data_IF_159375564531
#
_entry.id   IF_159375564531
#
_cell.length_a   1.000
_cell.length_b   1.000
_cell.length_c   1.000
_cell.angle_alpha   90.00
_cell.angle_beta   90.00
_cell.angle_gamma   90.00
#
_symmetry.space_group_name_H-M   'P 1'
#
loop_
_entity.id
_entity.type
_entity.pdbx_description
1 polymer ?
#
# COMPACT_ATOMS: atom_id res chain seq x y z
N UNK A 1 -30.27 74.95 -35.22
CA UNK A 1 -29.14 74.54 -35.21
C UNK A 1 -28.93 73.36 -33.94
N UNK A 2 -29.51 72.56 -33.42
CA UNK A 2 -29.07 71.37 -33.53
C UNK A 2 -28.23 71.95 -32.14
N UNK A 3 -28.53 70.89 -31.12
CA UNK A 3 -28.52 68.82 -30.80
C UNK A 3 -27.66 68.35 -29.96
N UNK A 4 -28.10 68.14 -28.83
CA UNK A 4 -27.75 66.90 -28.10
C UNK A 4 -28.26 66.42 -27.18
N UNK A 5 -29.16 65.29 -27.40
CA UNK A 5 -29.35 64.63 -26.34
C UNK A 5 -28.67 64.01 -25.31
N UNK A 6 -28.86 63.49 -23.93
CA UNK A 6 -28.39 62.86 -22.89
C UNK A 6 -28.45 61.66 -23.29
N UNK A 7 -27.40 60.65 -23.04
CA UNK A 7 -26.72 59.22 -23.05
C UNK A 7 -27.48 59.05 -21.79
N UNK A 8 -28.40 58.08 -21.77
CA UNK A 8 -28.93 57.24 -21.30
C UNK A 8 -28.18 56.12 -21.60
N UNK A 9 -27.63 55.24 -21.18
CA UNK A 9 -26.94 54.12 -21.33
C UNK A 9 -27.84 53.23 -21.07
N UNK A 10 -29.16 52.50 -21.66
CA UNK A 10 -29.56 51.27 -21.49
C UNK A 10 -28.41 50.36 -21.46
N UNK A 11 -28.96 50.05 -19.98
CA UNK A 11 -28.32 48.48 -19.97
C UNK A 11 -29.08 47.58 -20.43
N UNK A 12 -29.18 46.37 -21.78
CA UNK A 12 -29.32 45.50 -22.51
C UNK A 12 -30.14 44.71 -21.23
N UNK A 13 -30.85 43.78 -21.34
CA UNK A 13 -31.50 42.65 -20.51
C UNK A 13 -30.61 41.62 -20.66
N UNK A 14 -29.82 41.68 -21.62
CA UNK A 14 -28.83 39.88 -21.53
C UNK A 14 -27.91 40.27 -20.57
N UNK A 15 -27.40 41.46 -20.18
CA UNK A 15 -26.31 41.66 -19.24
C UNK A 15 -26.73 41.38 -17.76
N UNK A 16 -28.13 42.01 -17.27
CA UNK A 16 -28.83 41.21 -16.24
C UNK A 16 -29.27 40.32 -15.72
N UNK A 17 -29.30 39.35 -16.76
CA UNK A 17 -29.41 37.42 -16.77
C UNK A 17 -28.19 37.05 -16.55
N UNK A 18 -26.89 37.42 -17.46
CA UNK A 18 -25.83 36.62 -17.16
C UNK A 18 -25.39 36.96 -15.69
N UNK A 19 -25.63 37.85 -15.53
CA UNK A 19 -25.04 38.90 -13.56
C UNK A 19 -26.10 37.69 -12.91
N UNK A 20 -27.13 37.78 -13.08
CA UNK A 20 -28.22 36.70 -11.89
C UNK A 20 -27.34 35.30 -12.30
N UNK A 21 -27.33 34.97 -13.77
CA UNK A 21 -26.87 33.63 -13.17
C UNK A 21 -25.56 33.27 -12.29
N UNK A 22 -24.63 33.95 -12.42
CA UNK A 22 -23.57 34.47 -11.96
C UNK A 22 -23.74 34.44 -10.92
N UNK A 23 -24.26 35.12 -9.97
CA UNK A 23 -24.75 35.31 -8.71
C UNK A 23 -25.36 33.81 -8.09
N UNK A 24 -26.21 33.75 -8.72
CA UNK A 24 -26.96 31.97 -8.33
C UNK A 24 -25.76 31.28 -8.65
N UNK A 25 -25.27 31.11 -9.12
CA UNK A 25 -23.47 29.78 -9.11
C UNK A 25 -22.86 30.06 -8.36
N UNK A 26 -22.83 31.32 -7.74
CA UNK A 26 -21.34 31.72 -7.06
C UNK A 26 -22.49 31.30 -5.30
N UNK A 27 -23.60 31.39 -5.21
CA UNK A 27 -24.55 31.44 -4.25
C UNK A 27 -23.93 29.38 -3.85
N UNK A 28 -24.98 28.76 -4.70
CA UNK A 28 -24.69 27.23 -4.61
C UNK A 28 -23.06 26.84 -4.11
N UNK A 29 -21.93 27.41 -5.45
CA UNK A 29 -21.13 26.99 -5.33
C UNK A 29 -20.52 27.02 -3.68
N UNK A 30 -20.59 28.08 -2.84
CA UNK A 30 -20.27 28.78 -1.86
C UNK A 30 -21.12 27.53 -0.43
N UNK A 31 -22.27 27.23 -0.92
CA UNK A 31 -23.25 26.33 0.06
C UNK A 31 -22.64 24.79 0.03
N UNK A 32 -22.14 24.33 -1.17
CA UNK A 32 -21.20 22.91 -1.48
C UNK A 32 -19.81 22.99 -1.32
N UNK A 33 -19.55 24.34 -1.58
CA UNK A 33 -17.67 24.04 -1.14
C UNK A 33 -17.03 23.79 -0.06
N UNK A 34 -17.84 23.91 1.51
CA UNK A 34 -17.90 22.85 2.72
C UNK A 34 -18.11 21.59 2.52
N UNK A 35 -18.98 21.20 2.04
CA UNK A 35 -19.29 19.71 1.87
C UNK A 35 -18.27 19.15 1.18
N UNK A 36 -17.98 19.74 0.07
CA UNK A 36 -16.43 18.78 -1.03
C UNK A 36 -15.62 19.03 0.01
N UNK A 37 -15.37 20.38 0.48
CA UNK A 37 -13.69 19.87 1.69
C UNK A 37 -13.75 19.20 2.43
N UNK A 38 -14.75 18.81 3.51
CA UNK A 38 -15.18 17.53 4.02
C UNK A 38 -15.34 16.37 3.28
N UNK A 39 -15.57 16.03 2.33
CA UNK A 39 -15.25 14.88 1.51
C UNK A 39 -13.71 14.87 1.28
N UNK A 40 -13.23 15.91 0.51
CA UNK A 40 -12.18 15.48 0.28
C UNK A 40 -11.05 15.03 1.60
N UNK A 41 -11.53 16.01 2.55
CA UNK A 41 -10.85 15.68 3.87
C UNK A 41 -11.10 13.84 4.59
N UNK A 42 -11.83 13.53 4.45
CA UNK A 42 -12.89 12.15 4.83
C UNK A 42 -11.73 11.27 3.73
N UNK A 43 -11.95 11.49 2.35
CA UNK A 43 -10.91 10.75 1.55
C UNK A 43 -9.55 10.41 1.67
N UNK A 44 -8.79 11.63 2.39
CA UNK A 44 -7.42 11.97 2.25
C UNK A 44 -6.95 10.97 3.81
N UNK A 45 -8.39 10.68 4.93
CA UNK A 45 -8.33 10.01 6.28
C UNK A 45 -8.21 8.69 5.95
N UNK A 46 -8.76 7.95 5.14
CA UNK A 46 -8.94 6.82 4.53
C UNK A 46 -8.54 6.33 3.58
N UNK A 47 -7.74 6.91 2.97
CA UNK A 47 -6.09 6.79 1.87
C UNK A 47 -5.31 5.62 2.59
N UNK A 48 -4.93 5.97 4.18
CA UNK A 48 -3.89 5.02 4.70
C UNK A 48 -4.53 3.70 5.19
N UNK A 49 -5.62 3.98 5.05
CA UNK A 49 -6.69 2.63 5.56
C UNK A 49 -6.22 1.60 4.28
N UNK A 50 -7.03 2.50 3.28
CA UNK A 50 -7.66 1.56 2.16
C UNK A 50 -5.95 1.09 0.96
N UNK A 51 -5.27 1.98 1.56
CA UNK A 51 -3.98 1.37 0.98
C UNK A 51 -2.84 0.52 1.39
N UNK A 52 -3.27 0.19 2.43
CA UNK A 52 -2.50 -0.30 3.67
C UNK A 52 -3.28 -2.13 3.45
N UNK A 53 -4.81 -2.08 3.27
CA UNK A 53 -5.69 -3.07 3.18
C UNK A 53 -4.81 -3.67 1.87
N UNK A 54 -4.80 -2.67 0.73
CA UNK A 54 -4.88 -3.10 -0.73
C UNK A 54 -3.20 -3.94 -0.50
N UNK A 55 -2.16 -3.53 -0.14
CA UNK A 55 -0.86 -3.97 0.14
C UNK A 55 -0.57 -4.66 0.68
N UNK A 56 -1.43 -5.21 1.65
CA UNK A 56 -1.39 -6.46 2.49
C UNK A 56 -1.82 -7.53 1.89
N UNK A 57 -2.83 -7.26 1.05
CA UNK A 57 -3.59 -8.44 -0.11
C UNK A 57 -2.42 -8.51 -0.77
N UNK A 58 -2.09 -7.76 -1.59
CA UNK A 58 -1.02 -8.00 -2.88
C UNK A 58 0.17 -8.70 -2.28
N UNK A 59 0.66 -8.49 -0.97
CA UNK A 59 1.62 -9.20 -0.36
C UNK A 59 1.77 -10.42 0.10
N UNK A 60 0.36 -10.79 0.70
CA UNK A 60 0.02 -12.41 0.77
C UNK A 60 -0.43 -12.88 -0.80
N UNK A 61 -1.20 -12.25 -1.89
CA UNK A 61 -1.10 -13.05 -2.94
C UNK A 61 0.65 -13.26 -3.51
N UNK A 62 1.01 -12.62 -3.61
CA UNK A 62 2.56 -12.61 -4.22
C UNK A 62 3.24 -13.79 -3.29
N UNK A 63 3.55 -13.91 -2.18
CA UNK A 63 3.72 -15.22 -1.27
C UNK A 63 3.19 -16.29 -1.79
N UNK A 64 1.58 -16.40 -2.31
CA UNK A 64 0.96 -17.90 -2.58
C UNK A 64 1.24 -17.79 -4.01
N UNK A 65 1.88 -16.87 -4.46
CA UNK A 65 1.67 -17.26 -5.78
C UNK A 65 3.41 -17.71 -6.03
N UNK A 66 4.04 -17.49 -5.23
CA UNK A 66 5.83 -18.22 -5.23
C UNK A 66 5.80 -19.75 -4.93
N UNK A 67 4.60 -20.38 -4.19
CA UNK A 67 4.21 -21.76 -4.29
C UNK A 67 3.86 -22.21 -5.54
N UNK A 68 2.95 -21.53 -5.92
CA UNK A 68 2.72 -22.38 -7.70
C UNK A 68 3.77 -22.06 -8.38
N UNK A 69 4.48 -20.80 -8.48
CA UNK A 69 5.94 -20.71 -9.55
C UNK A 69 6.83 -21.70 -9.30
N UNK A 70 7.50 -22.10 -7.85
CA UNK A 70 8.39 -23.12 -7.74
C UNK A 70 7.60 -24.50 -7.76
N UNK A 71 6.76 -24.77 -7.54
CA UNK A 71 6.01 -26.17 -8.01
C UNK A 71 5.96 -26.41 -9.69
N UNK A 72 6.18 -25.04 -10.12
CA UNK A 72 5.79 -25.44 -12.10
C UNK A 72 7.10 -25.15 -12.27
N UNK A 73 8.36 -24.47 -11.70
CA UNK A 73 9.23 -25.16 -12.70
C UNK A 73 9.59 -26.71 -11.96
N UNK A 74 8.90 -27.63 -11.55
CA UNK A 74 9.52 -29.14 -11.45
C UNK A 74 10.62 -29.25 -10.65
N UNK A 75 10.56 -30.55 -10.66
CA UNK A 75 11.16 -31.00 -9.10
C UNK A 75 13.01 -30.93 -9.28
N UNK A 76 13.43 -30.90 -10.67
CA UNK A 76 14.63 -31.35 -10.71
C UNK A 76 15.48 -29.83 -11.22
N UNK A 77 14.58 -28.97 -11.51
CA UNK A 77 15.13 -27.45 -11.42
C UNK A 77 14.96 -26.84 -9.84
N UNK A 78 14.23 -27.92 -9.11
CA UNK A 78 14.16 -27.15 -7.58
C UNK A 78 15.35 -27.69 -6.92
N UNK A 79 15.40 -29.04 -7.35
CA UNK A 79 16.53 -30.14 -6.89
C UNK A 79 18.38 -28.94 -7.23
N UNK A 80 18.45 -29.11 -8.72
CA UNK A 80 19.69 -27.92 -8.65
C UNK A 80 19.20 -26.71 -8.29
N UNK A 81 18.92 -25.67 -7.95
CA UNK A 81 18.64 -24.42 -6.97
C UNK A 81 19.52 -25.14 -5.71
N UNK A 82 18.77 -25.81 -5.46
CA UNK A 82 18.53 -25.89 -3.93
C UNK A 82 19.98 -26.80 -3.89
N UNK A 83 20.65 -27.43 -4.46
CA UNK A 83 22.26 -27.60 -4.05
C UNK A 83 23.31 -26.84 -4.81
N UNK A 84 22.54 -25.63 -5.25
CA UNK A 84 23.19 -24.31 -6.08
C UNK A 84 23.36 -23.60 -4.10
N UNK A 85 22.27 -23.12 -4.22
CA UNK A 85 22.08 -22.30 -2.60
C UNK A 85 23.11 -23.19 -1.73
N UNK A 86 22.60 -24.31 -1.21
CA UNK A 86 23.62 -25.49 -0.48
C UNK A 86 25.50 -24.88 -0.18
N UNK A 87 25.63 -25.41 -2.05
CA UNK A 87 26.85 -24.80 -2.11
C UNK A 87 27.29 -23.26 -1.92
N UNK A 88 26.36 -22.25 -1.80
CA UNK A 88 26.25 -20.83 -1.38
C UNK A 88 26.52 -21.04 -0.47
N UNK A 89 25.58 -21.17 0.59
CA UNK A 89 25.46 -21.61 2.21
C UNK A 89 27.29 -22.02 2.50
N UNK A 90 27.64 -22.65 2.49
CA UNK A 90 29.07 -23.91 2.70
C UNK A 90 29.95 -23.08 2.44
N UNK A 91 29.99 -22.14 0.95
CA UNK A 91 31.34 -20.87 0.89
C UNK A 91 31.17 -19.81 1.35
N UNK A 92 29.98 -19.16 1.94
CA UNK A 92 29.71 -17.97 2.90
C UNK A 92 30.72 -17.69 3.66
N UNK A 93 31.59 -16.74 3.41
CA UNK A 93 32.75 -16.93 4.72
C UNK A 93 31.76 -15.83 5.19
N UNK A 94 32.40 -15.27 6.79
CA UNK A 94 32.33 -14.58 7.57
C UNK A 94 32.55 -13.19 7.11
N UNK A 95 31.80 -12.95 6.20
CA UNK A 95 31.81 -11.35 5.66
C UNK A 95 31.68 -10.44 7.16
N UNK A 96 31.76 -9.72 7.23
CA UNK A 96 30.96 -8.17 7.85
C UNK A 96 29.70 -8.20 7.69
N UNK A 97 28.45 -8.44 8.63
CA UNK A 97 27.08 -7.97 8.43
C UNK A 97 26.91 -6.99 8.51
N UNK A 98 26.04 -6.06 7.54
CA UNK A 98 26.04 -4.40 7.98
C UNK A 98 24.07 -4.34 7.78
N UNK A 99 24.13 -3.08 8.82
CA UNK A 99 22.82 -2.88 9.43
C UNK A 99 22.02 -2.80 7.96
N UNK A 100 20.80 -3.19 7.32
CA UNK A 100 20.19 -3.02 6.21
C UNK A 100 19.48 -1.53 6.24
N UNK A 101 19.08 -0.90 6.90
CA UNK A 101 18.73 0.96 6.65
C UNK A 101 20.12 1.74 7.14
N UNK A 102 21.48 1.77 7.97
CA UNK A 102 22.24 2.43 7.95
C UNK A 102 23.09 2.57 6.66
N UNK A 103 23.54 1.38 5.83
CA UNK A 103 24.52 0.83 5.11
C UNK A 103 23.93 0.40 3.74
N UNK A 104 24.43 0.83 2.95
CA UNK A 104 24.45 0.42 1.50
C UNK A 104 24.95 -0.55 0.97
N UNK A 105 24.28 -1.47 1.02
CA UNK A 105 24.28 -2.97 0.32
C UNK A 105 25.12 -2.42 -1.44
N UNK A 106 26.21 -2.90 -1.21
CA UNK A 106 27.35 -2.47 -2.82
C UNK A 106 26.50 -3.93 -3.96
N UNK A 107 25.66 -3.61 -5.08
CA UNK A 107 24.88 -3.90 -5.51
C UNK A 107 25.78 -4.55 -7.12
N UNK A 108 26.79 -3.40 -7.01
CA UNK A 108 27.90 -3.34 -7.76
C UNK A 108 29.35 -4.36 -7.67
N UNK A 109 28.93 -4.97 -6.74
CA UNK A 109 29.72 -6.05 -6.39
C UNK A 109 29.71 -7.49 -7.23
N UNK A 110 30.98 -8.08 -7.76
CA UNK A 110 30.65 -9.63 -8.11
C UNK A 110 29.84 -10.92 -7.39
N UNK A 111 30.53 -10.54 -6.28
CA UNK A 111 29.71 -11.19 -4.98
C UNK A 111 28.58 -10.98 -4.89
N UNK A 112 27.99 -9.57 -4.96
CA UNK A 112 26.51 -9.74 -4.96
C UNK A 112 25.69 -10.11 -5.86
N UNK A 113 26.23 -9.66 -7.12
CA UNK A 113 25.46 -10.25 -8.23
C UNK A 113 25.08 -11.64 -8.24
N UNK A 114 26.24 -12.42 -8.00
CA UNK A 114 26.53 -14.01 -7.77
C UNK A 114 25.31 -14.41 -6.79
N UNK A 115 24.81 -13.55 -5.92
CA UNK A 115 24.00 -13.97 -4.69
C UNK A 115 22.51 -13.31 -5.51
N UNK A 116 22.41 -13.02 -6.24
CA UNK A 116 21.05 -12.49 -7.33
C UNK A 116 20.70 -13.52 -7.98
N UNK A 117 21.38 -14.49 -8.12
CA UNK A 117 21.54 -15.24 -8.95
C UNK A 117 21.06 -16.93 -8.32
N UNK A 118 21.08 -16.83 -6.71
CA UNK A 118 21.04 -17.62 -6.46
C UNK A 118 19.02 -17.93 -5.91
N UNK A 119 18.69 -18.98 -5.93
CA UNK A 119 16.97 -19.12 -6.05
C UNK A 119 16.26 -18.57 -6.09
N UNK A 120 16.75 -17.98 -7.82
CA UNK A 120 16.27 -16.71 -8.27
C UNK A 120 14.83 -17.87 -9.89
N UNK A 121 13.97 -18.43 -9.20
CA UNK A 121 12.91 -19.31 -10.14
C UNK A 121 11.69 -18.21 -10.12
N UNK A 122 11.96 -17.33 -9.07
CA UNK A 122 10.45 -16.43 -9.22
C UNK A 122 11.57 -15.05 -8.74
N UNK A 123 10.94 -13.61 -8.92
CA UNK A 123 11.31 -12.23 -8.09
C UNK A 123 11.32 -12.75 -6.47
N UNK A 124 10.58 -13.56 -6.25
CA UNK A 124 10.20 -13.85 -4.71
C UNK A 124 11.16 -15.11 -4.59
N UNK A 125 12.13 -14.66 -3.59
CA UNK A 125 12.80 -15.97 -3.21
C UNK A 125 12.13 -17.28 -2.27
N UNK A 126 11.75 -16.72 -1.43
CA UNK A 126 10.81 -17.58 -0.39
C UNK A 126 9.46 -16.93 0.53
N UNK A 127 8.86 -17.83 1.02
CA UNK A 127 8.02 -16.97 1.57
C UNK A 127 7.72 -17.13 3.48
N UNK A 128 7.71 -16.26 4.01
CA UNK A 128 7.58 -16.03 5.43
C UNK A 128 5.78 -15.98 5.79
N UNK A 129 5.69 -17.11 7.02
CA UNK A 129 4.29 -16.92 7.88
C UNK A 129 4.93 -17.17 8.85
N UNK A 130 4.36 -16.28 9.66
CA UNK A 130 4.04 -16.22 11.66
C UNK A 130 2.86 -16.16 11.85
N UNK A 131 2.13 -17.39 12.36
CA UNK A 131 0.48 -17.15 12.33
C UNK A 131 0.10 -16.82 13.81
N UNK A 132 1.08 -16.61 15.05
CA UNK A 132 0.77 -15.60 16.14
C UNK A 132 0.73 -14.09 15.84
N UNK A 133 0.91 -13.69 14.92
CA UNK A 133 1.15 -12.25 14.44
C UNK A 133 0.06 -11.78 13.10
N UNK A 134 -0.52 -13.31 12.52
CA UNK A 134 -0.96 -13.30 11.29
C UNK A 134 0.15 -12.32 9.76
N UNK A 135 1.03 -13.13 10.03
CA UNK A 135 2.43 -12.60 8.93
C UNK A 135 2.00 -13.87 7.77
N UNK A 136 1.86 -13.80 6.65
CA UNK A 136 2.38 -14.01 5.59
C UNK A 136 2.47 -13.73 4.37
N UNK A 137 4.24 -13.23 4.14
CA UNK A 137 4.88 -12.10 3.31
C UNK A 137 5.94 -13.19 2.53
N UNK A 138 6.11 -12.61 1.33
CA UNK A 138 7.13 -12.74 0.13
C UNK A 138 8.66 -12.32 0.87
N UNK A 139 9.62 -13.24 0.07
CA UNK A 139 10.93 -12.37 0.86
C UNK A 139 11.43 -12.82 -0.24
N UNK A 140 12.43 -11.52 -0.54
CA UNK A 140 13.03 -10.79 -1.68
C UNK A 140 14.56 -10.96 -1.15
N UNK A 141 15.30 -10.86 -2.55
CA UNK A 141 17.08 -10.71 -2.45
C UNK A 141 17.29 -9.24 -1.68
N UNK A 142 18.40 -9.32 -0.90
CA UNK A 142 18.59 -8.04 -1.11
C UNK A 142 17.88 -7.00 0.43
N UNK A 143 18.03 -6.02 0.53
CA UNK A 143 17.72 -5.35 1.30
C UNK A 143 17.20 -3.60 1.07
N UNK A 144 17.83 -3.35 -0.22
CA UNK A 144 17.25 -2.05 -0.52
C UNK A 144 15.76 -1.58 -0.40
N UNK A 145 15.59 -0.14 -0.28
CA UNK A 145 14.31 0.69 -0.02
C UNK A 145 13.30 0.15 -1.06
N UNK A 146 13.39 -0.53 -2.31
CA UNK A 146 12.34 -0.76 -2.88
C UNK A 146 11.87 -2.54 -2.34
N UNK A 147 13.12 -3.30 -2.05
CA UNK A 147 12.63 -4.57 -1.42
C UNK A 147 11.81 -4.38 -0.40
N UNK A 148 12.67 -3.31 0.52
CA UNK A 148 11.62 -3.28 2.19
C UNK A 148 9.85 -2.75 1.79
N UNK A 149 10.08 -2.44 0.80
CA UNK A 149 8.63 -1.60 0.18
C UNK A 149 7.93 -2.50 -0.09
N UNK A 150 8.41 -3.36 -0.67
CA UNK A 150 7.64 -4.54 -1.74
C UNK A 150 7.43 -5.78 -0.74
N UNK A 151 8.18 -5.72 0.34
CA UNK A 151 8.06 -7.57 1.33
C UNK A 151 8.98 -7.02 2.66
N UNK A 152 9.56 -8.59 2.41
CA UNK A 152 10.12 -8.98 3.64
C UNK A 152 11.89 -9.14 2.92
N UNK A 153 13.16 -8.83 2.76
CA UNK A 153 14.19 -8.74 2.03
C UNK A 153 15.26 -9.86 3.02
N UNK A 154 15.83 -10.31 2.17
CA UNK A 154 17.07 -11.59 3.13
C UNK A 154 18.53 -10.33 3.07
N UNK A 155 18.85 -10.48 4.22
CA UNK A 155 20.16 -9.74 4.41
C UNK A 155 21.28 -10.70 3.97
N UNK A 156 21.56 -9.79 2.69
CA UNK A 156 23.00 -9.89 1.79
C UNK A 156 24.27 -10.26 3.02
N UNK A 157 24.85 -11.21 2.94
CA UNK A 157 25.91 -11.84 3.78
C UNK A 157 25.54 -12.77 4.89
N UNK A 158 24.34 -12.98 4.81
CA UNK A 158 23.69 -14.00 5.65
C UNK A 158 23.52 -15.18 4.74
N UNK A 159 22.89 -16.51 6.04
CA UNK A 159 22.51 -17.65 4.77
C UNK A 159 21.48 -17.78 4.24
N UNK A 160 21.56 -18.19 3.21
CA UNK A 160 20.29 -18.48 2.17
C UNK A 160 18.88 -19.30 2.97
N UNK A 161 17.73 -18.87 2.71
CA UNK A 161 16.74 -19.25 3.83
C UNK A 161 16.52 -20.71 3.69
N UNK A 162 17.07 -21.69 3.20
CA UNK A 162 17.22 -23.27 3.08
C UNK A 162 17.27 -24.05 4.10
N UNK A 163 17.67 -23.61 5.01
CA UNK A 163 17.95 -24.19 6.32
C UNK A 163 19.69 -24.87 6.55
N UNK A 164 19.22 -25.75 7.12
CA UNK A 164 20.64 -26.92 7.11
C UNK A 164 21.95 -26.52 8.39
N UNK A 165 22.59 -27.75 8.74
CA UNK A 165 23.67 -27.48 9.94
C UNK A 165 24.66 -25.87 9.96
N UNK A 166 24.78 -25.38 10.48
CA UNK A 166 25.77 -24.24 10.60
C UNK A 166 25.30 -22.87 9.77
N UNK A 167 24.08 -22.98 9.88
CA UNK A 167 23.21 -21.53 8.64
C UNK A 167 22.86 -20.59 9.53
N UNK A 168 22.70 -19.50 9.50
CA UNK A 168 21.96 -18.42 9.92
C UNK A 168 21.46 -17.63 8.71
N UNK A 169 20.33 -17.55 8.79
CA UNK A 169 19.49 -16.82 7.49
C UNK A 169 19.24 -15.48 8.28
N UNK A 170 19.32 -14.24 8.15
CA UNK A 170 18.52 -13.07 8.37
C UNK A 170 17.38 -12.11 7.67
N UNK A 171 15.83 -12.23 7.66
CA UNK A 171 15.09 -11.94 6.82
C UNK A 171 14.71 -10.00 7.91
N UNK A 172 14.37 -9.18 7.10
CA UNK A 172 14.30 -7.92 7.39
C UNK A 172 13.34 -7.41 6.62
N UNK A 173 12.39 -7.04 7.37
CA UNK A 173 10.89 -6.18 7.15
C UNK A 173 10.86 -4.82 7.84
N UNK A 174 10.06 -4.22 7.40
CA UNK A 174 9.65 -2.87 7.98
C UNK A 174 8.75 -2.69 9.09
N UNK A 175 9.02 -2.22 9.78
CA UNK A 175 7.91 -1.87 10.94
C UNK A 175 7.41 -0.18 11.08
N UNK A 176 6.37 0.43 11.25
CA UNK A 176 6.00 2.08 10.94
C UNK A 176 5.80 2.41 9.37
N UNK A 177 5.05 1.55 8.25
CA UNK A 177 4.79 2.04 7.25
C UNK A 177 3.65 2.51 7.27
N UNK A 178 2.96 3.65 6.49
CA UNK A 178 1.94 4.05 6.89
C UNK A 178 0.81 3.34 5.62
N UNK A 179 1.41 2.71 4.45
CA UNK A 179 0.65 1.92 3.49
C UNK A 179 0.67 0.59 3.95
N UNK A 180 1.58 -0.40 4.79
CA UNK A 180 1.84 -1.49 4.51
C UNK A 180 1.65 -1.76 6.38
N UNK A 181 1.53 -3.31 6.45
CA UNK A 181 1.76 -4.08 8.04
C UNK A 181 2.98 -4.67 8.06
N UNK A 182 3.31 -5.31 7.14
CA UNK A 182 5.29 -5.90 7.51
C UNK A 182 5.10 -6.32 8.83
N UNK A 183 6.45 -5.98 9.42
CA UNK A 183 6.50 -6.37 10.52
C UNK A 183 6.25 -5.66 11.56
N UNK A 184 5.22 -4.76 11.70
CA UNK A 184 4.56 -3.80 12.65
C UNK A 184 4.14 -4.48 14.00
N UNK A 185 3.83 -5.63 13.80
CA UNK A 185 3.54 -6.45 15.12
C UNK A 185 4.21 -7.81 15.43
N UNK A 186 5.60 -7.58 15.08
CA UNK A 186 6.97 -8.67 15.69
C UNK A 186 7.39 -8.29 17.01
N UNK A 187 6.85 -7.04 17.75
CA UNK A 187 7.22 -6.90 19.19
C UNK A 187 6.29 -7.39 19.92
N UNK A 188 4.88 -8.75 19.15
CA UNK A 188 4.01 -9.28 19.87
C UNK A 188 4.37 -10.89 19.68
N UNK A 189 5.41 -11.01 19.01
CA UNK A 189 5.93 -12.30 19.02
C UNK A 189 6.53 -12.73 20.15
N UNK A 190 6.35 -13.91 20.76
CA UNK A 190 7.51 -14.54 22.08
C UNK A 190 8.14 -15.85 21.98
N UNK A 191 9.07 -16.03 22.74
CA UNK A 191 9.67 -17.27 22.44
C UNK A 191 8.76 -18.29 22.69
N UNK A 192 9.02 -19.48 22.13
CA UNK A 192 8.19 -20.69 21.79
C UNK A 192 7.18 -20.80 20.28
N UNK A 193 6.81 -19.59 20.20
CA UNK A 193 6.24 -19.26 19.03
C UNK A 193 6.96 -19.79 18.00
N UNK A 194 5.90 -20.34 16.84
CA UNK A 194 6.76 -20.67 15.51
C UNK A 194 6.15 -19.81 14.16
N UNK A 195 7.64 -19.96 13.73
CA UNK A 195 7.47 -19.17 12.24
C UNK A 195 7.71 -20.23 10.98
N UNK A 196 7.49 -20.13 10.23
CA UNK A 196 7.75 -20.89 8.55
C UNK A 196 8.10 -20.15 7.93
N UNK A 197 9.09 -20.73 7.03
CA UNK A 197 9.93 -20.08 5.72
C UNK A 197 9.78 -21.38 4.62
N UNK A 198 9.42 -20.95 3.93
CA UNK A 198 9.26 -21.75 2.59
C UNK A 198 9.74 -21.46 1.40
N UNK A 199 10.86 -22.19 1.28
CA UNK A 199 11.87 -22.04 -0.18
C UNK A 199 12.21 -22.89 -0.73
N UNK A 200 12.15 -22.35 -2.30
CA UNK A 200 12.22 -24.23 -2.95
C UNK A 200 11.37 -25.27 -2.90
N UNK A 201 10.26 -25.31 -2.67
CA UNK A 201 9.47 -26.33 -2.04
C UNK A 201 9.45 -27.61 -0.85
N UNK A 202 10.21 -26.66 -0.39
CA UNK A 202 10.18 -26.70 1.21
C UNK A 202 9.80 -26.06 2.23
N UNK A 203 8.95 -26.62 3.00
CA UNK A 203 8.77 -25.78 4.34
C UNK A 203 9.45 -26.11 5.23
N UNK A 204 10.32 -25.12 6.15
CA UNK A 204 10.66 -25.10 7.53
C UNK A 204 10.48 -24.31 8.46
N UNK A 205 10.06 -25.51 9.71
CA UNK A 205 9.66 -24.55 11.15
C UNK A 205 11.17 -24.25 11.73
N UNK A 206 10.40 -23.23 12.64
CA UNK A 206 11.64 -22.89 13.46
C UNK A 206 10.81 -22.37 14.47
N UNK A 207 10.88 -22.30 16.01
CA UNK A 207 10.63 -21.93 17.39
C UNK A 207 11.67 -20.65 17.73
N UNK A 208 10.53 -19.95 18.04
CA UNK A 208 11.65 -18.49 18.61
C UNK A 208 12.27 -19.04 20.02
N UNK A 209 13.64 -18.63 19.88
CA UNK A 209 14.56 -19.16 21.29
C UNK A 209 15.20 -17.99 21.61
N UNK A 210 15.13 -16.63 21.01
CA UNK A 210 15.71 -15.13 21.87
C UNK A 210 14.71 -14.27 21.23
N UNK A 211 14.94 -13.15 21.87
CA UNK A 211 14.07 -11.57 21.56
C UNK A 211 15.11 -11.09 22.09
N UNK A 212 15.79 -10.31 21.37
CA UNK A 212 17.12 -8.84 21.83
C UNK A 212 16.49 -7.74 20.98
N UNK A 213 16.89 -6.28 21.86
CA UNK A 213 17.03 -5.39 20.88
C UNK A 213 17.75 -5.07 20.69
N UNK A 214 19.08 -4.59 19.92
CA UNK A 214 20.41 -4.09 19.74
C UNK A 214 20.35 -2.73 18.78
N UNK A 215 21.44 -2.20 19.31
CA UNK A 215 22.09 -1.08 18.44
C UNK A 215 22.19 -1.41 16.88
N UNK A 216 21.35 -0.45 15.87
CA UNK A 216 22.14 -1.13 14.43
C UNK A 216 23.69 -1.49 14.07
N UNK A 217 24.48 -0.57 14.84
CA UNK A 217 25.77 -1.22 15.03
C UNK A 217 26.35 -2.64 15.36
N UNK A 218 25.50 -3.20 15.80
CA UNK A 218 25.83 -4.41 16.44
C UNK A 218 25.29 -5.22 16.25
N UNK A 219 25.88 -6.27 15.07
CA UNK A 219 25.34 -7.47 14.33
C UNK A 219 25.63 -8.46 14.56
N UNK A 220 27.20 -8.64 15.76
CA UNK A 220 27.47 -9.97 15.72
C UNK A 220 26.78 -11.38 15.83
N UNK A 221 25.58 -10.64 16.67
CA UNK A 221 24.56 -12.16 17.04
C UNK A 221 23.83 -13.10 15.68
N UNK A 222 23.95 -12.00 14.61
CA UNK A 222 23.51 -12.52 12.96
C UNK A 222 24.48 -13.19 12.46
N UNK A 223 25.23 -13.69 13.03
CA UNK A 223 26.82 -14.49 12.32
C UNK A 223 26.51 -16.14 12.58
N UNK A 224 27.02 -16.53 11.64
CA UNK A 224 26.54 -18.34 11.91
C UNK A 224 26.76 -18.87 12.76
N UNK A 225 25.85 -19.50 13.53
CA UNK A 225 26.63 -19.96 14.99
C UNK A 225 26.82 -21.99 14.72
N UNK A 226 27.95 -22.48 14.80
CA UNK A 226 28.11 -23.82 14.35
C UNK A 226 27.89 -25.07 15.02
N UNK A 227 27.13 -25.80 13.97
CA UNK A 227 25.88 -26.73 14.86
C UNK A 227 24.24 -26.22 14.59
N UNK A 228 24.22 -25.15 14.44
CA UNK A 228 23.01 -24.18 14.75
C UNK A 228 21.96 -24.36 13.55
N UNK A 229 20.69 -24.19 12.88
CA UNK A 229 20.60 -23.84 11.81
C UNK A 229 19.43 -22.72 12.41
N UNK A 230 19.64 -21.28 12.34
CA UNK A 230 18.81 -20.56 12.63
C UNK A 230 18.15 -19.55 11.78
N UNK A 231 17.33 -18.83 11.94
CA UNK A 231 16.43 -17.53 11.11
C UNK A 231 16.49 -16.07 11.92
N UNK A 232 16.74 -15.19 11.87
CA UNK A 232 16.54 -14.16 12.52
C UNK A 232 15.89 -13.34 11.60
N UNK A 233 14.46 -12.68 12.45
CA UNK A 233 13.57 -11.96 11.53
C UNK A 233 14.26 -10.71 12.72
N UNK A 234 14.28 -9.61 11.28
CA UNK A 234 14.59 -8.36 11.96
C UNK A 234 13.84 -7.05 11.75
N UNK A 235 13.72 -6.20 12.46
CA UNK A 235 13.15 -4.81 12.35
C UNK A 235 13.08 -3.55 13.00
N UNK A 236 13.23 -2.69 13.00
CA UNK A 236 13.42 -1.69 13.63
C UNK A 236 12.54 -1.25 14.46
N UNK A 237 13.19 -0.86 15.69
CA UNK A 237 12.20 -0.38 17.23
C UNK A 237 12.82 0.69 17.95
N UNK A 238 12.25 1.40 18.99
CA UNK A 238 11.00 1.52 19.40
C UNK A 238 10.07 1.79 18.11
N UNK A 239 8.86 2.10 17.65
CA UNK A 239 7.93 2.49 16.64
C UNK A 239 7.88 3.50 16.77
N UNK A 240 8.27 4.21 15.36
CA UNK A 240 8.36 5.52 15.00
C UNK A 240 9.34 6.27 15.26
N UNK A 241 10.38 5.62 16.23
CA UNK A 241 11.48 6.28 16.95
C UNK A 241 12.78 5.17 16.27
N UNK A 242 12.95 4.50 15.67
CA UNK A 242 13.68 3.24 14.58
C UNK A 242 15.15 3.38 15.07
N UNK A 243 15.53 4.21 16.20
CA UNK A 243 17.12 4.08 16.48
C UNK A 243 17.37 2.65 16.57
N UNK A 244 16.59 1.25 17.32
CA UNK A 244 17.50 0.80 17.33
C UNK A 244 16.76 -1.05 16.46
N UNK A 245 17.32 -2.59 17.04
CA UNK A 245 17.01 -3.27 16.15
C UNK A 245 16.29 -4.23 16.76
N UNK A 246 14.51 -4.68 16.42
CA UNK A 246 14.31 -5.68 17.24
C UNK A 246 14.85 -7.26 16.79
N UNK A 247 15.45 -7.78 17.22
CA UNK A 247 16.00 -8.92 16.75
C UNK A 247 15.03 -10.28 16.84
N UNK A 248 14.32 -10.98 16.20
CA UNK A 248 13.62 -12.29 17.40
C UNK A 248 14.36 -13.93 16.32
N UNK A 249 15.01 -14.39 16.63
CA UNK A 249 15.65 -15.77 16.28
C UNK A 249 14.92 -16.83 16.88
N UNK A 250 14.89 -17.51 15.64
CA UNK A 250 14.40 -19.01 15.82
C UNK A 250 15.63 -20.05 15.21
N UNK A 251 15.34 -21.35 15.97
CA UNK A 251 16.01 -22.28 15.38
C UNK A 251 15.40 -23.34 15.47
N UNK A 252 15.79 -24.50 14.23
CA UNK A 252 14.99 -24.66 13.42
C UNK A 252 14.89 -26.06 14.55
N UNK A 253 13.21 -26.30 14.14
CA UNK A 253 12.33 -27.50 14.66
C UNK A 253 12.27 -28.54 13.94
N UNK A 254 11.96 -30.09 14.18
CA UNK A 254 10.94 -30.71 13.54
C UNK A 254 9.67 -30.65 13.25
N UNK A 255 9.52 -30.97 11.90
CA UNK A 255 7.53 -30.30 11.49
C UNK A 255 6.97 -31.98 10.76
N UNK A 256 6.08 -32.18 11.32
CA UNK A 256 4.54 -32.51 10.43
C UNK A 256 4.21 -31.56 9.43
N UNK A 257 4.39 -31.97 8.02
CA UNK A 257 3.82 -31.25 7.27
C UNK A 257 2.19 -30.84 7.18
N UNK A 258 1.56 -31.58 7.91
CA UNK A 258 0.09 -31.48 7.85
C UNK A 258 -0.10 -30.47 8.98
N UNK A 259 0.24 -30.96 10.18
CA UNK A 259 0.07 -30.08 11.42
C UNK A 259 0.34 -28.40 11.04
N UNK A 260 1.71 -28.55 10.26
CA UNK A 260 2.38 -27.48 9.53
C UNK A 260 1.40 -26.59 8.86
N UNK A 261 0.69 -27.40 7.97
CA UNK A 261 -0.61 -26.31 6.66
C UNK A 261 -1.68 -25.48 7.81
N UNK A 262 -1.95 -26.41 8.38
CA UNK A 262 -2.81 -26.32 9.71
C UNK A 262 -2.81 -25.19 10.11
N UNK A 263 -1.45 -24.65 11.05
CA UNK A 263 -0.38 -23.89 12.01
C UNK A 263 -0.68 -22.55 10.95
N UNK A 264 0.01 -22.96 9.80
CA UNK A 264 -0.18 -21.77 8.48
C UNK A 264 -1.17 -21.35 8.19
N UNK A 265 -2.18 -21.83 8.38
CA UNK A 265 -3.50 -21.45 7.73
C UNK A 265 -4.37 -20.90 8.60
N UNK A 266 -3.52 -20.96 9.81
CA UNK A 266 -4.15 -19.66 11.20
C UNK A 266 -3.94 -18.10 11.12
N UNK A 267 -2.76 -18.20 9.98
CA UNK A 267 -2.04 -16.87 10.10
C UNK A 267 -3.07 -15.78 8.73
N UNK A 268 -3.86 -16.51 8.31
CA UNK A 268 -4.63 -15.73 7.41
C UNK A 268 -6.21 -15.81 7.92
N UNK A 269 -7.57 -14.82 7.77
CA UNK A 269 -6.93 -13.69 6.95
C UNK A 269 -6.98 -12.69 8.17
N UNK A 270 -5.37 -11.78 7.97
CA UNK A 270 -5.57 -10.81 8.48
C UNK A 270 -6.27 -10.35 9.58
N UNK A 271 -6.29 -9.61 10.74
CA UNK A 271 -7.09 -9.31 11.30
C UNK A 271 -6.65 -7.41 11.20
N UNK A 272 -7.77 -6.81 10.75
CA UNK A 272 -7.34 -5.18 10.86
C UNK A 272 -6.91 -4.40 11.90
N UNK A 273 -5.84 -3.62 11.81
CA UNK A 273 -5.41 -3.02 12.65
C UNK A 273 -6.08 -2.11 13.36
N UNK A 274 -5.34 -2.15 14.76
CA UNK A 274 -6.21 -0.61 15.47
C UNK A 274 -6.46 0.28 15.40
N UNK A 275 -5.16 1.27 14.72
CA UNK A 275 -5.49 2.37 14.23
C UNK A 275 -6.35 2.66 13.08
N UNK A 276 -6.70 1.77 12.09
CA UNK A 276 -7.77 1.68 10.94
C UNK A 276 -8.59 1.60 11.72
N UNK A 277 -9.51 0.53 12.45
CA UNK A 277 -10.28 0.74 13.04
C UNK A 277 -11.41 2.23 13.74
N UNK A 278 -10.13 2.98 14.28
CA UNK A 278 -9.97 3.95 14.76
C UNK A 278 -10.29 4.93 13.84
N UNK A 279 -9.77 5.28 12.51
CA UNK A 279 -9.95 6.20 11.24
C UNK A 279 -11.35 5.95 11.19
N UNK A 280 -11.84 4.50 11.12
CA UNK A 280 -13.09 4.00 10.20
C UNK A 280 -14.25 4.59 10.91
N UNK A 281 -13.82 4.78 12.34
CA UNK A 281 -15.29 5.03 13.65
C UNK A 281 -15.11 6.08 13.25
N UNK A 282 -14.08 7.33 13.31
CA UNK A 282 -14.23 8.84 13.35
C UNK A 282 -14.35 9.20 12.17
N UNK A 283 -14.40 8.38 10.92
CA UNK A 283 -14.93 8.90 9.68
C UNK A 283 -16.70 8.62 9.68
N UNK A 284 -16.95 7.56 10.51
CA UNK A 284 -18.46 7.46 10.21
C UNK A 284 -18.76 8.44 11.34
N UNK A 285 -18.30 8.68 12.08
CA UNK A 285 -18.78 10.29 13.45
C UNK A 285 -19.24 11.34 12.23
N UNK A 286 -17.37 11.78 11.62
CA UNK A 286 -17.98 12.42 10.97
C UNK A 286 -18.87 12.77 9.78
N UNK A 287 -19.38 11.78 8.84
CA UNK A 287 -20.66 11.75 7.78
C UNK A 287 -21.81 11.75 8.89
N UNK A 288 -21.86 10.63 9.80
CA UNK A 288 -22.89 11.36 10.79
C UNK A 288 -23.62 12.41 11.31
N UNK A 289 -22.67 13.72 11.90
CA UNK A 289 -22.63 15.11 11.81
C UNK A 289 -22.54 15.70 11.21
N UNK A 290 -22.38 15.43 9.66
CA UNK A 290 -22.98 16.08 8.67
C UNK A 290 -24.40 15.91 7.94
N UNK A 291 -24.59 14.55 8.25
CA UNK A 291 -25.99 14.35 8.13
C UNK A 291 -26.74 14.65 8.78
N UNK A 292 -26.21 14.68 10.32
CA UNK A 292 -27.67 15.39 11.07
C UNK A 292 -27.22 16.92 10.93
N UNK A 293 -26.87 17.48 10.84
CA UNK A 293 -26.34 19.27 9.99
C UNK A 293 -27.16 19.22 8.82
N UNK A 294 -27.02 18.64 7.68
CA UNK A 294 -28.21 18.58 6.54
C UNK A 294 -29.53 18.17 6.87
N UNK A 295 -29.32 16.92 7.58
CA UNK A 295 -31.32 17.20 8.17
C UNK A 295 -31.82 18.37 9.13
N UNK A 296 -30.65 18.68 9.66
CA UNK A 296 -31.50 20.11 10.32
C UNK A 296 -32.01 20.87 9.80
N UNK A 297 -31.13 21.47 8.54
CA UNK A 297 -31.57 22.34 7.32
C UNK A 297 -32.13 22.47 6.62
N UNK A 298 -32.63 21.24 6.44
CA UNK A 298 -33.73 20.46 5.58
C UNK A 298 -35.21 20.84 6.36
N UNK A 299 -35.24 19.97 7.58
CA UNK A 299 -36.01 20.37 8.53
C UNK A 299 -36.54 21.69 8.71
N UNK A 300 -35.58 22.65 9.16
CA UNK A 300 -35.93 24.05 8.89
C UNK A 300 -36.36 24.64 7.98
N UNK A 301 -36.04 24.10 6.80
CA UNK A 301 -36.81 24.60 4.73
C UNK A 301 -37.75 24.32 4.95
N UNK A 302 -38.17 22.60 5.14
CA UNK A 302 -39.50 22.77 5.40
C UNK A 302 -40.38 22.94 6.54
N UNK A 303 -39.96 23.36 7.72
CA UNK A 303 -41.11 23.82 8.67
C UNK A 303 -41.62 25.36 8.11
N UNK A 304 -40.63 26.36 7.35
CA UNK A 304 -40.57 28.00 6.80
C UNK A 304 -41.64 27.52 5.59
N UNK A 305 -41.56 26.72 4.73
CA UNK A 305 -42.47 26.37 3.63
C UNK A 305 -44.10 26.35 4.24
N UNK A 306 -44.17 24.94 5.67
CA UNK A 306 -45.51 25.19 6.05
C UNK A 306 -46.07 26.08 6.57
N UNK A 307 -45.53 27.24 7.15
CA UNK A 307 -46.01 28.51 7.82
C UNK A 307 -46.27 29.81 6.85
N UNK A 308 -45.65 29.37 5.33
CA UNK A 308 -45.73 30.29 4.28
C UNK A 308 -47.50 30.15 3.41
N UNK A 309 -47.63 28.52 3.67
CA UNK A 309 -48.68 28.05 3.12
C UNK A 309 -50.04 28.47 4.12
N UNK A 310 -50.11 28.83 4.65
CA UNK A 310 -51.22 29.21 5.94
C UNK A 310 -51.45 30.67 5.88
N UNK A 311 -50.58 31.62 5.14
CA UNK A 311 -51.29 33.07 4.88
C UNK A 311 -51.61 33.33 3.58
N UNK A 312 -51.84 32.58 2.77
CA UNK A 312 -52.95 33.13 1.60
C UNK A 312 -54.05 32.15 1.30
N UNK A 313 -54.89 31.95 2.69
CA UNK A 313 -56.12 31.41 2.46
C UNK A 313 -57.38 32.64 3.09
N UNK A 314 -56.88 34.21 3.18
CA UNK A 314 -57.55 35.55 4.04
C UNK A 314 -57.23 36.59 2.79
N UNK A 315 -58.45 36.87 1.69
CA UNK A 315 -58.80 38.06 1.58
C UNK A 315 -59.14 37.86 0.41
N UNK A 316 -61.09 38.51 0.07
CA UNK A 316 -61.73 38.41 -0.69
C UNK A 316 -61.46 39.15 -2.03
N UNK A 317 -61.98 38.56 -3.19
CA UNK A 317 -62.44 38.62 -4.66
C UNK A 317 -63.10 40.37 -4.35
N UNK A 318 -62.35 41.35 -5.57
CA UNK A 318 -63.78 42.11 -6.04
C UNK A 318 -64.14 41.63 -7.63
N UNK A 319 -65.17 41.54 -7.77
CA UNK A 319 -66.34 41.36 -8.87
C UNK A 319 -66.08 42.03 -10.35
N UNK A 320 -66.54 41.61 -11.09
CA UNK A 320 -67.36 42.74 -12.27
C UNK A 320 -66.08 41.93 -13.58
N UNK A 321 -66.04 41.58 -14.41
CA UNK A 321 -67.41 41.33 -15.66
C UNK A 321 -66.53 40.38 -16.64
N UNK A 322 -67.08 39.98 -17.32
CA UNK A 322 -68.90 39.45 -17.59
C UNK A 322 -68.88 38.39 -19.15
N UNK A 323 -69.98 37.66 -19.06
CA UNK A 323 -70.50 37.06 -20.14
C UNK A 323 -69.47 35.90 -20.58
N UNK A 324 -70.09 34.57 -20.62
CA UNK A 324 -71.14 34.06 -21.14
C UNK A 324 -70.00 32.96 -21.85
N UNK A 325 -70.70 31.36 -21.79
CA UNK A 325 -71.54 30.58 -22.10
C UNK A 325 -72.10 29.23 -21.45
N UNK A 326 -73.19 28.97 -20.65
CA UNK A 326 -73.38 28.13 -20.25
C UNK A 326 -74.23 26.87 -20.88
N UNK A 327 -73.88 26.10 -21.09
CA UNK A 327 -75.07 24.48 -21.09
C UNK A 327 -73.77 23.07 -20.85
N UNK A 328 -74.46 22.33 -19.74
CA UNK A 328 -74.70 21.80 -19.18
C UNK A 328 -75.01 20.17 -19.97
N UNK A 329 -74.00 19.10 -19.71
CA UNK A 329 -74.63 18.06 -18.64
C UNK A 329 -74.99 17.18 -19.33
N UNK A 330 -74.04 15.83 -19.45
CA UNK A 330 -74.57 14.52 -18.52
C UNK A 330 -73.51 13.69 -18.37
N UNK A 331 -74.17 12.99 -17.36
CA UNK A 331 -72.97 11.75 -16.50
C UNK A 331 -72.73 10.85 -17.51
N UNK A 332 -72.05 9.86 -17.39
CA UNK A 332 -72.14 8.30 -17.33
C UNK A 332 -71.26 7.50 -17.67
N UNK A 333 -70.12 6.90 -17.39
CA UNK A 333 -69.13 5.89 -17.66
C UNK A 333 -69.30 5.36 -19.15
N UNK A 334 -67.98 4.75 -19.34
CA UNK A 334 -67.33 3.55 -19.71
C UNK A 334 -65.88 3.29 -20.21
N UNK A 335 -65.46 2.03 -19.64
CA UNK A 335 -64.37 0.69 -19.88
C UNK A 335 -63.10 1.53 -20.32
N UNK A 336 -61.95 1.15 -19.59
CA UNK A 336 -61.10 1.45 -20.19
C UNK A 336 -59.84 0.78 -21.37
N UNK A 337 -58.91 0.31 -21.45
CA UNK A 337 -58.21 0.06 -22.38
C UNK A 337 -56.92 0.09 -22.21
N UNK A 338 -55.80 -0.79 -21.85
CA UNK A 338 -53.81 -1.22 -21.39
C UNK A 338 -53.55 -0.55 -22.83
N UNK A 339 -52.41 -0.68 -22.73
CA UNK A 339 -50.95 -0.55 -23.74
C UNK A 339 -50.17 0.19 -24.81
N UNK A 340 -49.60 0.94 -24.60
CA UNK A 340 -48.06 0.59 -25.21
C UNK A 340 -47.07 0.89 -25.11
N UNK A 341 -46.20 0.48 -24.51
CA UNK A 341 -44.87 0.78 -25.03
C UNK A 341 -44.36 -0.06 -26.75
N UNK A 342 -42.92 0.38 -26.92
CA UNK A 342 -42.41 -0.23 -27.95
C UNK A 342 -41.09 -0.54 -27.40
N UNK A 343 -41.24 -1.99 -27.39
CA UNK A 343 -39.64 -2.41 -27.70
C UNK A 343 -39.36 -2.97 -28.83
N UNK A 344 -38.21 -3.62 -29.31
CA UNK A 344 -37.52 -4.46 -30.10
C UNK A 344 -36.42 -4.78 -29.80
N UNK A 345 -35.90 -6.44 -30.14
CA UNK A 345 -35.51 -7.47 -29.67
C UNK A 345 -33.96 -7.45 -29.69
N UNK A 346 -33.87 -9.17 -28.35
CA UNK A 346 -32.37 -9.63 -28.53
C UNK A 346 -32.65 -10.83 -29.01
N UNK A 347 -31.92 -11.76 -30.24
CA UNK A 347 -31.72 -12.83 -30.59
C UNK A 347 -32.50 -13.96 -31.47
N UNK A 348 -32.28 -14.23 -32.44
CA UNK A 348 -30.95 -15.77 -32.03
C UNK A 348 -30.60 -15.83 -33.68
N UNK A 349 -29.54 -16.85 -33.53
CA UNK A 349 -29.01 -17.87 -34.12
C UNK A 349 -28.16 -17.68 -35.13
N UNK A 350 -26.70 -17.90 -35.42
CA UNK A 350 -26.10 -19.25 -36.49
C UNK A 350 -25.68 -19.16 -37.83
N UNK A 351 -24.22 -18.99 -37.92
CA UNK A 351 -23.44 -19.56 -39.53
C UNK A 351 -23.58 -18.88 -40.40
N UNK A 352 -22.38 -18.61 -41.19
CA UNK A 352 -21.88 -19.16 -42.05
C UNK A 352 -19.94 -18.30 -42.22
N UNK A 353 -19.29 -19.37 -42.55
CA UNK A 353 -17.83 -18.96 -42.45
C UNK A 353 -17.07 -18.69 -44.05
N UNK A 354 -16.03 -18.85 -43.83
CA UNK A 354 -14.56 -18.46 -45.17
C UNK A 354 -15.24 -17.10 -46.03
N UNK A 355 -14.19 -16.85 -46.42
CA UNK A 355 -12.95 -16.73 -46.78
C UNK A 355 -12.09 -15.15 -46.50
N UNK A 356 -10.57 -15.41 -46.42
CA UNK A 356 -9.12 -14.91 -47.14
C UNK A 356 -8.86 -14.90 -46.24
N UNK A 357 -7.43 -15.31 -46.65
CA UNK A 357 -6.02 -15.27 -45.91
C UNK A 357 -5.22 -14.88 -46.78
N UNK A 358 -4.20 -14.47 -45.97
CA UNK A 358 -2.62 -14.30 -47.18
C UNK A 358 -2.53 -12.51 -47.39
N UNK A 359 -1.65 -12.10 -46.54
CA UNK A 359 -0.59 -11.63 -46.90
C UNK A 359 0.68 -11.06 -46.42
N UNK A 360 1.65 -11.37 -45.70
CA UNK A 360 3.26 -11.86 -45.33
C UNK A 360 3.60 -9.99 -45.25
N UNK A 361 4.69 -9.76 -44.55
CA UNK A 361 5.65 -10.25 -43.98
C UNK A 361 6.47 -8.99 -43.40
N UNK A 362 7.20 -8.85 -42.33
CA UNK A 362 8.66 -7.82 -42.24
C UNK A 362 8.01 -7.06 -41.58
N UNK A 363 8.75 -6.47 -39.85
CA UNK A 363 10.21 -6.47 -40.15
C UNK A 363 10.61 -6.46 -38.56
N UNK A 364 11.81 -7.61 -38.61
CA UNK A 364 12.92 -7.03 -37.24
C UNK A 364 14.30 -6.88 -37.92
N UNK A 365 15.05 -6.29 -37.05
CA UNK A 365 16.54 -6.21 -37.13
C UNK A 365 16.24 -4.47 -37.28
N UNK A 366 17.32 -3.61 -35.62
CA UNK A 366 19.09 -4.11 -34.91
C UNK A 366 19.65 -3.34 -36.09
N UNK A 367 19.83 -2.27 -35.48
CA UNK A 367 21.22 -1.67 -35.68
C UNK A 367 21.71 -0.45 -34.28
N UNK A 368 22.63 -1.32 -33.22
CA UNK A 368 24.41 -0.99 -33.61
C UNK A 368 24.80 0.25 -34.00
N UNK A 369 25.05 0.91 -33.01
CA UNK A 369 25.82 1.77 -33.17
C UNK A 369 27.09 1.86 -32.60
N UNK A 370 28.20 0.90 -33.11
CA UNK A 370 29.50 0.89 -32.58
C UNK A 370 30.54 1.74 -33.41
N UNK A 371 31.31 2.67 -32.83
CA UNK A 371 32.36 3.53 -33.15
C UNK A 371 33.68 3.47 -32.26
N UNK A 372 34.42 2.62 -32.98
CA UNK A 372 35.36 2.44 -32.69
C UNK A 372 36.42 3.86 -32.86
N UNK A 373 37.69 4.42 -32.92
CA UNK A 373 38.52 3.79 -32.51
C UNK A 373 39.64 5.34 -32.31
N UNK A 374 40.59 4.99 -31.68
CA UNK A 374 42.18 5.69 -31.53
C UNK A 374 42.51 6.33 -30.52
N UNK A 375 43.05 5.38 -29.42
CA UNK A 375 44.41 5.17 -29.45
C UNK A 375 45.65 6.43 -29.08
N UNK A 376 46.35 6.24 -27.57
CA UNK A 376 47.49 6.98 -27.83
C UNK A 376 47.80 7.65 -26.18
N UNK A 377 48.91 6.85 -25.69
CA UNK A 377 50.08 7.03 -24.51
C UNK A 377 49.89 7.57 -23.45
N UNK A 378 49.84 6.87 -22.66
CA UNK A 378 51.21 6.98 -21.50
C UNK A 378 52.19 7.24 -21.47
N UNK A 379 53.62 7.69 -20.78
CA UNK A 379 53.25 8.09 -19.73
C UNK A 379 53.75 8.82 -18.23
N UNK A 380 53.68 8.81 -17.12
CA UNK A 380 54.55 9.52 -15.83
C UNK A 380 54.29 10.52 -15.08
N UNK A 381 54.25 10.78 -14.16
CA UNK A 381 54.64 11.29 -12.61
C UNK A 381 53.90 12.34 -11.83
N UNK A 382 54.35 11.77 -10.43
CA UNK A 382 54.49 12.16 -9.46
C UNK A 382 53.48 13.66 -8.52
N UNK A 383 53.17 13.78 -7.31
CA UNK A 383 53.06 14.66 -6.95
C UNK A 383 52.03 14.85 -5.72
N UNK A 384 52.55 14.43 -4.29
CA UNK A 384 51.82 14.96 -3.32
C UNK A 384 50.64 15.69 -2.83
N UNK A 385 49.69 15.68 -2.09
CA UNK A 385 48.88 16.70 -1.61
C UNK A 385 48.42 16.41 -0.76
N UNK A 386 47.86 16.31 0.25
CA UNK A 386 46.83 16.13 1.50
C UNK A 386 45.75 17.36 1.02
N UNK A 387 44.44 17.62 1.26
CA UNK A 387 43.92 18.04 2.25
C UNK A 387 42.62 17.64 3.04
N UNK A 388 43.04 17.97 4.37
CA UNK A 388 42.21 18.59 5.17
C UNK A 388 40.60 18.12 5.15
N UNK A 389 40.20 17.29 6.23
CA UNK A 389 38.27 16.73 6.51
C UNK A 389 38.26 17.97 6.77
N UNK A 390 37.47 18.64 6.37
CA UNK A 390 35.83 19.34 7.10
C UNK A 390 34.70 18.41 7.17
N UNK A 391 33.90 18.26 8.47
CA UNK A 391 32.64 17.65 8.27
C UNK A 391 31.70 18.62 7.97
N UNK A 392 30.73 18.52 7.36
CA UNK A 392 29.46 19.19 7.17
C UNK A 392 28.59 19.47 8.18
N UNK A 393 28.67 20.43 9.02
CA UNK A 393 27.30 20.53 9.75
C UNK A 393 26.11 20.33 9.32
N UNK A 394 25.35 19.53 10.21
CA UNK A 394 23.71 19.06 10.07
C UNK A 394 22.88 20.25 10.32
N UNK A 395 22.35 20.36 8.92
CA UNK A 395 21.28 21.80 8.80
C UNK A 395 20.34 22.25 9.41
N UNK A 396 20.02 20.69 10.93
CA UNK A 396 18.92 20.70 11.82
C UNK A 396 20.03 21.03 12.90
N UNK A 397 20.15 21.60 13.91
CA UNK A 397 20.96 22.21 14.97
C UNK A 397 20.65 21.00 16.22
N UNK A 398 20.93 21.57 17.15
CA UNK A 398 21.13 20.32 18.57
C UNK A 398 19.78 20.11 18.81
N UNK A 399 19.47 19.19 18.86
CA UNK A 399 18.31 18.33 19.45
C UNK A 399 17.80 18.65 20.70
N UNK A 400 16.62 19.74 21.23
CA UNK A 400 16.55 19.27 22.63
C UNK A 400 15.60 18.13 23.20
N UNK A 401 15.91 17.90 24.10
CA UNK A 401 14.79 16.60 25.18
C UNK A 401 14.18 16.73 24.98
N UNK A 402 12.73 16.34 24.61
CA UNK A 402 11.33 16.54 24.88
C UNK A 402 10.87 15.56 25.64
N UNK A 403 10.30 16.33 26.66
CA UNK A 403 9.43 15.14 28.10
C UNK A 403 8.36 14.61 27.55
N UNK A 404 8.31 13.52 28.47
CA UNK A 404 7.71 12.11 28.16
C UNK A 404 6.27 12.27 28.18
N UNK A 405 5.41 11.30 27.52
CA UNK A 405 3.76 10.80 28.05
C UNK A 405 4.32 9.13 27.78
N UNK A 406 3.93 8.54 28.88
CA UNK A 406 4.15 7.19 29.13
C UNK A 406 3.29 6.20 28.18
N UNK A 407 3.24 5.28 27.64
CA UNK A 407 2.66 4.51 27.11
C UNK A 407 3.33 3.03 27.22
N UNK A 408 2.54 2.29 28.20
CA UNK A 408 3.33 0.98 28.56
C UNK A 408 3.71 0.36 27.44
N UNK A 409 5.03 0.24 27.57
CA UNK A 409 5.80 -0.71 26.35
C UNK A 409 5.90 -1.97 27.21
N UNK A 410 5.46 -2.96 26.91
CA UNK A 410 5.89 -4.51 27.44
C UNK A 410 6.78 -5.08 27.41
N UNK A 411 8.07 -4.57 27.11
CA UNK A 411 9.09 -4.59 26.76
C UNK A 411 10.18 -3.47 27.48
N UNK A 412 9.62 -2.72 27.87
CA UNK A 412 10.27 -1.68 29.18
C UNK A 412 11.28 -1.80 29.97
N UNK A 413 11.24 -3.39 30.24
CA UNK A 413 12.24 -4.15 30.98
C UNK A 413 13.69 -4.97 30.49
N UNK A 414 13.43 -4.90 28.89
CA UNK A 414 14.50 -5.52 28.67
C UNK A 414 15.56 -4.19 28.49
N UNK A 415 16.43 -4.34 29.29
CA UNK A 415 17.40 -3.47 29.37
C UNK A 415 18.25 -3.95 28.26
N UNK A 416 19.25 -3.12 27.11
CA UNK A 416 20.46 -2.95 26.72
C UNK A 416 21.73 -3.95 27.21
N UNK A 417 21.97 -4.97 26.86
CA UNK A 417 23.60 -5.63 27.56
C UNK A 417 24.56 -4.67 27.08
N UNK A 418 24.87 -3.88 28.60
CA UNK A 418 25.77 -3.31 28.78
C UNK A 418 26.96 -4.05 28.70
N UNK A 419 28.33 -3.56 27.65
CA UNK A 419 29.15 -3.98 26.81
C UNK A 419 29.94 -4.86 27.67
#
# INVERSE_FOLDING_TARGET
MEGSPDAVGTQGPGETCRAARRKVLRERFLTWLPLVLVLVGVAVLIYPVMATQHNNDEQQRLAEMYTASVDSAGPEAVAAERASAETYNNNLESAPILDPWLESQRPDTPQYQAYLHEMDLDPVMARIVIPSIHVSLPVYHGTDTRTLAEGVGHLFGTSLPIGGPSTHAVLTGHTGLSTATMFDNLTQVKKGDAFYVSSLGQTLKYEVTDITVVKPEETDSLRKVPGRDLVTLITCTPYGVNSHRLLVTGERVPMDPTAAAAEEAKALPAPMQTWMKVIIVAVVIILAVVAGILGRLWWRRRRARAADGQDTDGSPAPAGNGNDVADRSDDADDVGVAERWPGRPLQDVVDFAKEDARLTDRTTGLEVIGSSTAAGADPASEGSGNPETTEPESPYGPIAEAVGERRDDLFSDLEAREP
#
